data_IF_876286574798
#
_entry.id   IF_876286574798
#
_cell.length_a   1.000
_cell.length_b   1.000
_cell.length_c   1.000
_cell.angle_alpha   90.00
_cell.angle_beta   90.00
_cell.angle_gamma   90.00
#
_symmetry.space_group_name_H-M   'P 1'
#
loop_
_entity.id
_entity.type
_entity.pdbx_description
1 polymer ?
#
# COMPACT_ATOMS: atom_id res chain seq x y z
N UNK A 1 0.19 13.18 -7.17
CA UNK A 1 -0.29 11.90 -6.97
C UNK A 1 -1.73 11.40 -7.44
N UNK A 2 -2.32 10.50 -7.67
CA UNK A 2 -3.55 10.05 -8.16
C UNK A 2 -4.20 9.75 -6.86
N UNK A 3 -5.26 10.05 -6.61
CA UNK A 3 -6.50 10.35 -5.68
C UNK A 3 -7.33 8.90 -5.32
N UNK A 4 -7.62 8.67 -4.58
CA UNK A 4 -8.34 7.69 -4.18
C UNK A 4 -8.32 6.23 -4.41
N UNK A 5 -7.10 5.84 -4.08
CA UNK A 5 -6.44 4.80 -3.94
C UNK A 5 -6.75 4.13 -2.62
N UNK A 6 -7.26 2.74 -3.19
CA UNK A 6 -7.43 1.85 -1.96
C UNK A 6 -6.08 1.52 -1.25
N UNK A 7 -5.97 1.19 0.37
CA UNK A 7 -5.36 1.68 1.29
C UNK A 7 -4.91 0.01 1.04
N UNK A 8 -3.50 0.30 1.52
CA UNK A 8 -2.68 -1.05 2.06
C UNK A 8 -3.42 -1.70 3.18
N UNK A 9 -2.56 -2.94 3.90
CA UNK A 9 -2.66 -3.46 4.95
C UNK A 9 -2.76 -2.77 5.99
N UNK A 10 -2.47 -1.61 6.44
CA UNK A 10 -2.45 -0.42 7.27
C UNK A 10 -3.69 0.58 7.23
N UNK A 11 -4.52 0.29 6.19
CA UNK A 11 -5.50 1.50 6.11
C UNK A 11 -5.56 2.48 5.84
N UNK A 12 -4.01 3.29 6.03
CA UNK A 12 -3.87 4.58 5.78
C UNK A 12 -3.85 4.48 4.45
N UNK A 13 -4.26 5.45 3.91
CA UNK A 13 -4.97 6.24 2.49
C UNK A 13 -3.86 7.08 2.55
N UNK A 14 -3.73 7.58 1.25
CA UNK A 14 -2.61 8.77 1.02
C UNK A 14 -3.68 10.10 1.26
N UNK A 15 -4.50 10.26 1.34
CA UNK A 15 -5.25 11.57 2.20
C UNK A 15 -4.99 11.87 3.63
N UNK A 16 -4.92 10.37 4.38
CA UNK A 16 -3.76 10.46 5.58
C UNK A 16 -2.88 11.06 5.71
N UNK A 17 -1.69 11.18 4.88
CA UNK A 17 -0.62 11.50 4.83
C UNK A 17 -0.67 13.25 4.25
N UNK A 18 -1.65 13.14 3.32
CA UNK A 18 -1.26 14.59 2.57
C UNK A 18 -2.28 15.37 3.67
N UNK A 19 -3.05 15.16 4.43
CA UNK A 19 -3.76 16.01 5.41
C UNK A 19 -3.57 16.11 6.50
N UNK A 20 -2.24 15.30 6.82
CA UNK A 20 -1.90 14.74 8.35
C UNK A 20 -0.88 16.31 8.61
N UNK A 21 -0.98 16.31 10.33
CA UNK A 21 -0.28 17.72 11.03
C UNK A 21 0.86 17.77 10.46
N UNK A 22 1.99 18.92 11.06
CA UNK A 22 3.22 19.00 10.73
C UNK A 22 3.92 17.94 11.35
N UNK A 23 3.47 17.78 12.74
CA UNK A 23 4.37 16.26 13.15
C UNK A 23 4.55 15.39 12.63
N UNK A 24 3.73 14.75 11.59
CA UNK A 24 4.06 13.22 10.96
C UNK A 24 4.87 13.21 9.94
N UNK A 25 5.21 14.31 9.34
CA UNK A 25 6.64 14.11 8.70
C UNK A 25 7.90 13.94 9.31
N UNK A 26 8.20 15.18 10.44
CA UNK A 26 9.25 14.95 11.52
C UNK A 26 9.29 13.38 12.05
N UNK A 27 8.28 12.73 12.45
CA UNK A 27 8.19 10.83 12.89
C UNK A 27 8.67 10.61 11.85
N UNK A 28 8.31 10.63 10.72
CA UNK A 28 8.32 9.66 9.47
C UNK A 28 9.62 9.63 9.17
N UNK A 29 10.09 10.71 9.47
CA UNK A 29 11.96 11.45 8.53
C UNK A 29 12.67 10.26 9.76
N UNK A 30 12.07 10.48 11.12
CA UNK A 30 12.93 9.74 11.88
C UNK A 30 12.99 8.33 11.91
N UNK A 31 11.78 7.61 11.69
CA UNK A 31 11.71 6.29 11.57
C UNK A 31 12.50 6.48 10.13
N UNK A 32 12.96 6.86 8.73
CA UNK A 32 13.15 5.96 7.89
C UNK A 32 14.78 6.14 8.10
N UNK A 33 14.90 6.97 8.43
CA UNK A 33 16.55 7.65 8.80
C UNK A 33 17.30 5.85 9.90
N UNK A 34 16.05 5.78 10.80
CA UNK A 34 16.58 4.83 11.65
C UNK A 34 16.36 3.13 10.85
N UNK A 35 15.79 2.91 9.89
CA UNK A 35 15.55 2.07 9.25
C UNK A 35 16.95 1.77 8.38
N UNK A 36 17.30 2.96 7.50
CA UNK A 36 18.73 2.88 6.72
C UNK A 36 19.88 2.82 7.26
N UNK A 37 19.73 3.23 8.94
CA UNK A 37 20.65 3.23 9.53
C UNK A 37 21.13 2.32 10.50
N UNK A 38 19.76 1.57 10.43
CA UNK A 38 20.09 -0.33 10.99
C UNK A 38 20.13 -1.38 9.89
N UNK A 39 19.84 -0.74 8.93
CA UNK A 39 19.54 -2.24 7.46
C UNK A 39 18.58 -2.68 7.71
N UNK A 40 17.40 -2.29 8.79
CA UNK A 40 16.37 -3.10 9.03
C UNK A 40 15.12 -1.99 9.26
N UNK A 41 14.09 -2.83 8.27
CA UNK A 41 13.13 -2.66 7.78
C UNK A 41 12.00 -3.49 8.76
N UNK A 42 10.83 -3.16 9.29
CA UNK A 42 10.33 -3.81 10.00
C UNK A 42 9.17 -4.70 9.21
N UNK A 43 8.69 -5.70 9.55
CA UNK A 43 7.83 -6.68 8.83
C UNK A 43 6.64 -6.16 7.96
N UNK A 44 6.05 -5.66 9.53
CA UNK A 44 4.64 -4.78 8.87
C UNK A 44 4.91 -3.67 7.39
N UNK A 45 6.16 -3.27 7.34
CA UNK A 45 6.06 -2.13 6.12
C UNK A 45 6.14 -3.03 5.06
N UNK A 46 6.51 -4.37 5.07
CA UNK A 46 6.85 -5.08 3.80
C UNK A 46 5.58 -5.59 3.66
N UNK A 47 4.28 -5.77 4.17
CA UNK A 47 3.02 -6.52 4.02
C UNK A 47 2.37 -5.85 2.83
N UNK A 48 2.29 -6.53 1.99
CA UNK A 48 1.17 -6.04 0.63
C UNK A 48 -0.10 -7.12 0.72
N UNK A 49 -1.07 -6.53 0.18
CA UNK A 49 -2.09 -7.40 -0.04
C UNK A 49 -2.85 -7.27 -1.65
N UNK A 50 -2.65 -8.70 -1.55
CA UNK A 50 -2.69 -9.29 -3.45
C UNK A 50 -4.46 -8.69 -3.43
N UNK A 51 -4.92 -8.49 -4.05
CA UNK A 51 -6.49 -8.32 -4.69
C UNK A 51 -6.49 -8.83 -6.07
N UNK A 52 -7.20 -9.52 -6.04
CA UNK A 52 -7.40 -10.12 -7.92
C UNK A 52 -8.51 -9.66 -8.30
N UNK A 53 -8.07 -8.94 -9.54
CA UNK A 53 -9.25 -8.07 -10.55
C UNK A 53 -9.48 -8.86 -11.64
N UNK A 54 -10.86 -9.08 -12.42
CA UNK A 54 -10.99 -9.96 -13.45
C UNK A 54 -11.20 -8.91 -14.53
N UNK A 55 -10.26 -9.40 -15.25
CA UNK A 55 -9.94 -8.29 -16.19
C UNK A 55 -10.71 -7.64 -17.99
N UNK A 56 -11.99 -8.24 -17.82
CA UNK A 56 -12.92 -8.23 -19.03
C UNK A 56 -14.09 -9.20 -18.11
N UNK A 57 -15.58 -8.47 -18.72
CA UNK A 57 -16.69 -8.29 -17.57
C UNK A 57 -17.79 -9.23 -18.50
N UNK A 58 -17.06 -10.31 -19.33
CA UNK A 58 -17.93 -10.92 -20.53
C UNK A 58 -17.89 -12.51 -20.29
N UNK A 59 -17.11 -13.48 -19.32
CA UNK A 59 -16.72 -14.51 -19.34
C UNK A 59 -16.69 -14.81 -18.13
N UNK A 60 -16.69 -16.67 -17.91
CA UNK A 60 -17.12 -16.89 -16.25
C UNK A 60 -15.69 -17.15 -15.48
N UNK A 61 -16.32 -16.56 -14.19
CA UNK A 61 -15.23 -15.84 -13.16
C UNK A 61 -14.20 -17.01 -12.73
N UNK A 62 -14.86 -18.42 -13.13
CA UNK A 62 -14.27 -19.97 -12.57
C UNK A 62 -12.57 -19.75 -12.92
N UNK A 63 -12.28 -19.09 -13.88
CA UNK A 63 -11.18 -18.94 -14.86
C UNK A 63 -10.03 -18.39 -14.18
N UNK A 64 -9.00 -19.25 -13.57
CA UNK A 64 -7.68 -18.07 -13.03
C UNK A 64 -6.91 -17.19 -13.84
N UNK A 65 -6.95 -18.06 -14.87
CA UNK A 65 -6.04 -16.63 -16.02
C UNK A 65 -6.75 -15.25 -16.14
N UNK A 66 -7.76 -15.36 -15.53
CA UNK A 66 -8.51 -13.71 -16.42
C UNK A 66 -8.53 -13.28 -15.20
N UNK A 67 -7.78 -13.39 -14.20
CA UNK A 67 -7.75 -12.04 -13.01
C UNK A 67 -6.29 -11.79 -12.95
N UNK A 68 -5.96 -10.11 -13.29
CA UNK A 68 -4.83 -9.57 -12.52
C UNK A 68 -4.70 -9.38 -11.29
N UNK A 69 -3.41 -9.97 -10.62
CA UNK A 69 -3.34 -9.88 -9.19
C UNK A 69 -2.91 -8.59 -9.03
N UNK A 70 -3.20 -7.24 -7.87
CA UNK A 70 -2.50 -5.97 -8.22
C UNK A 70 -2.45 -6.26 -6.64
N UNK A 71 -0.86 -5.86 -6.06
CA UNK A 71 -0.23 -5.63 -4.85
C UNK A 71 -0.76 -4.31 -4.02
N UNK A 72 -1.57 -3.92 -3.80
CA UNK A 72 -1.60 -2.70 -2.44
C UNK A 72 -0.59 -2.96 -1.21
N UNK A 73 0.17 -2.25 -1.27
CA UNK A 73 1.68 -1.76 -0.74
C UNK A 73 0.98 -0.60 0.26
N UNK A 74 1.47 -1.19 1.58
CA UNK A 74 1.66 0.24 2.77
C UNK A 74 1.48 1.57 2.05
N UNK A 75 1.99 2.87 1.74
CA UNK A 75 1.73 3.73 1.55
C UNK A 75 3.01 4.75 2.56
#
# INVERSE_FOLDING_TARGET
MKRGISPGHDGLSKEHLQHAGVHLRRVLAMLFSFCIGHSYLPQDLMKTVVVPIIKNRTGEASDKSKYRPISLATV
#
